data_IF_345606070562
#
_entry.id   IF_345606070562
#
_cell.length_a   1.000
_cell.length_b   1.000
_cell.length_c   1.000
_cell.angle_alpha   90.00
_cell.angle_beta   90.00
_cell.angle_gamma   90.00
#
_symmetry.space_group_name_H-M   'P 1'
#
loop_
_entity.id
_entity.type
_entity.pdbx_description
1 polymer ?
#
# COMPACT_ATOMS: atom_id res chain seq x y z
N UNK A 1 -7.85 0.89 11.52
CA UNK A 1 -7.42 -0.42 10.32
C UNK A 1 -6.08 -0.51 10.15
N UNK A 2 -5.14 -1.57 10.68
CA UNK A 2 -4.18 -2.11 10.07
C UNK A 2 -3.86 -3.19 8.64
N UNK A 3 -3.29 -2.98 8.33
CA UNK A 3 -2.47 -4.17 6.71
C UNK A 3 -1.52 -3.82 6.36
N UNK A 4 -0.64 -5.51 6.45
CA UNK A 4 0.63 -5.66 6.12
C UNK A 4 0.67 -6.38 5.30
N UNK A 5 1.91 -6.49 4.34
CA UNK A 5 2.14 -7.56 3.32
C UNK A 5 3.37 -7.37 2.93
N UNK A 6 4.27 -8.80 3.10
CA UNK A 6 5.27 -8.69 2.79
C UNK A 6 5.81 -8.74 1.65
N UNK A 7 6.63 -7.92 0.74
CA UNK A 7 6.57 -7.58 -0.34
C UNK A 7 8.51 -8.39 -0.74
N UNK A 8 8.36 -8.73 -1.96
CA UNK A 8 9.89 -9.12 -2.41
C UNK A 8 11.11 -8.17 -2.48
N UNK A 9 12.21 -8.45 -1.57
CA UNK A 9 13.35 -8.06 -1.33
C UNK A 9 13.91 -7.13 -2.74
N UNK A 10 13.68 -7.15 -3.71
CA UNK A 10 13.25 -6.63 -5.12
C UNK A 10 12.62 -5.29 -5.44
N UNK A 11 11.72 -4.59 -4.59
CA UNK A 11 10.89 -4.36 -3.91
C UNK A 11 11.65 -2.91 -2.80
N UNK A 12 11.77 -1.86 -3.36
CA UNK A 12 12.32 -1.01 -2.94
C UNK A 12 11.49 0.18 -2.35
N UNK A 13 11.16 0.81 -0.68
CA UNK A 13 9.89 1.70 -0.82
C UNK A 13 9.64 2.71 -1.98
N UNK A 14 10.98 3.32 -2.70
CA UNK A 14 10.69 4.35 -3.65
C UNK A 14 9.72 3.54 -4.86
N UNK A 15 9.75 2.40 -4.75
CA UNK A 15 8.95 1.28 -5.97
C UNK A 15 7.10 1.62 -5.33
N UNK A 16 7.00 1.69 -4.24
CA UNK A 16 5.40 1.86 -3.87
C UNK A 16 5.23 2.93 -3.95
N UNK A 17 3.70 2.88 -4.18
CA UNK A 17 2.82 4.09 -4.58
C UNK A 17 1.75 4.02 -3.40
N UNK A 18 1.05 4.67 -2.55
CA UNK A 18 -0.01 4.91 -2.00
C UNK A 18 -0.80 5.55 -2.84
N UNK A 19 -1.69 5.85 -2.77
CA UNK A 19 -3.13 6.51 -3.00
C UNK A 19 -3.97 6.17 -2.73
N UNK A 20 -4.87 7.82 -2.34
CA UNK A 20 -6.51 7.78 -1.56
C UNK A 20 -7.17 7.82 -2.90
N UNK A 21 -8.44 6.85 -3.61
CA UNK A 21 -9.65 7.63 -4.32
C UNK A 21 -10.55 8.09 -3.50
N UNK A 22 -11.55 8.64 -4.78
CA UNK A 22 -12.81 8.64 -4.47
C UNK A 22 -13.32 6.97 -4.10
N UNK A 23 -13.91 7.59 -2.96
CA UNK A 23 -15.29 6.10 -2.28
C UNK A 23 -14.81 5.67 -1.38
N UNK A 24 -13.68 6.16 -0.94
CA UNK A 24 -12.97 5.62 0.53
C UNK A 24 -11.95 4.44 -0.25
N UNK A 25 -11.42 4.56 -1.17
CA UNK A 25 -10.26 3.71 -1.59
C UNK A 25 -9.33 3.73 -1.14
N UNK A 26 -8.35 2.69 -1.00
CA UNK A 26 -6.82 2.97 -0.93
C UNK A 26 -6.16 2.05 -2.16
N UNK A 27 -5.80 2.73 -2.75
CA UNK A 27 -4.86 2.17 -4.20
C UNK A 27 -3.30 1.29 -3.75
N UNK A 28 -3.00 0.17 -3.41
CA UNK A 28 -1.31 0.21 -3.09
C UNK A 28 -0.85 -0.10 -4.55
N UNK A 29 0.33 0.24 -4.80
CA UNK A 29 0.84 -0.37 -6.19
C UNK A 29 2.29 -0.53 -5.56
N UNK A 30 2.81 -1.77 -5.99
CA UNK A 30 4.34 -1.84 -5.41
C UNK A 30 5.14 -2.39 -7.10
N UNK A 31 5.82 -1.85 -7.73
CA UNK A 31 6.58 -2.11 -9.14
C UNK A 31 8.25 -1.28 -9.29
N UNK A 32 8.70 -2.91 -9.63
CA UNK A 32 9.91 -2.77 -9.86
C UNK A 32 10.04 -3.12 -11.57
N UNK A 33 9.90 -1.75 -12.00
CA UNK A 33 9.88 -1.27 -13.27
C UNK A 33 10.68 -2.03 -14.34
N UNK A 34 12.21 -1.90 -13.57
CA UNK A 34 13.55 -2.51 -13.91
C UNK A 34 13.56 -3.82 -14.17
N UNK A 35 12.43 -4.60 -13.92
CA UNK A 35 13.08 -6.11 -13.96
C UNK A 35 11.74 -6.62 -14.27
N UNK A 36 12.04 -7.85 -15.16
CA UNK A 36 10.88 -8.19 -16.27
C UNK A 36 10.03 -9.23 -15.53
N UNK A 37 10.34 -9.96 -15.00
CA UNK A 37 9.30 -10.97 -13.75
C UNK A 37 9.20 -10.70 -12.43
N UNK A 38 7.94 -10.91 -12.12
CA UNK A 38 6.95 -10.62 -10.69
C UNK A 38 7.57 -8.95 -10.03
N UNK A 39 7.49 -8.14 -11.09
CA UNK A 39 8.01 -6.99 -10.78
C UNK A 39 6.54 -5.79 -10.23
N UNK A 40 5.42 -6.53 -10.69
CA UNK A 40 4.38 -5.41 -10.34
C UNK A 40 3.51 -6.23 -9.50
N UNK A 41 2.56 -5.62 -8.20
CA UNK A 41 1.89 -6.07 -7.39
C UNK A 41 0.85 -4.60 -7.07
N UNK A 42 -0.79 -4.99 -7.47
CA UNK A 42 -1.43 -3.96 -7.16
C UNK A 42 -2.11 -4.65 -5.85
N UNK A 43 -2.81 -3.67 -5.33
CA UNK A 43 -4.04 -3.88 -3.97
C UNK A 43 -5.04 -2.62 -3.97
N UNK A 44 -6.10 -2.29 -3.99
CA UNK A 44 -7.34 -1.97 -4.06
C UNK A 44 -8.16 -2.76 -2.68
N UNK A 45 -8.39 -1.64 -1.32
CA UNK A 45 -8.74 -1.68 -0.31
C UNK A 45 -10.13 -0.48 -0.46
N UNK A 46 -11.59 -1.38 0.15
CA UNK A 46 -12.21 -0.30 -0.04
C UNK A 46 -12.62 -0.46 1.31
N UNK A 47 -12.81 0.43 1.99
CA UNK A 47 -14.21 1.04 3.43
C UNK A 47 -15.33 1.20 3.16
N UNK A 48 -15.87 1.00 3.89
CA UNK A 48 -17.59 1.86 3.95
C UNK A 48 -17.85 3.13 4.12
N UNK A 49 -18.88 3.51 3.77
CA UNK A 49 -19.21 5.56 3.88
C UNK A 49 -18.57 5.45 5.17
N UNK A 50 -17.72 6.25 5.73
CA UNK A 50 -18.06 7.33 7.39
C UNK A 50 -16.87 6.26 8.00
N UNK A 51 -16.64 4.73 7.47
CA UNK A 51 -16.03 3.70 8.39
C UNK A 51 -14.40 4.24 8.96
N UNK A 52 -13.62 5.28 8.33
CA UNK A 52 -12.26 5.98 7.81
C UNK A 52 -12.14 6.68 7.78
N UNK A 53 -11.06 7.55 8.46
CA UNK A 53 -10.36 9.03 7.94
C UNK A 53 -9.54 8.64 6.92
N UNK A 54 -9.87 8.62 5.92
CA UNK A 54 -8.32 8.80 4.62
C UNK A 54 -7.24 9.86 5.11
N UNK A 55 -7.98 10.71 5.56
CA UNK A 55 -6.43 11.62 5.66
C UNK A 55 -5.64 11.31 6.75
N UNK A 56 -5.87 9.98 7.84
CA UNK A 56 -4.82 9.51 8.38
C UNK A 56 -4.58 8.74 8.03
N UNK A 57 -4.23 8.19 6.74
CA UNK A 57 -3.29 7.29 6.16
C UNK A 57 -2.13 7.19 6.51
N UNK A 58 -1.10 6.32 6.92
CA UNK A 58 0.15 6.21 7.49
C UNK A 58 0.71 4.83 6.61
N UNK A 59 2.24 5.09 5.86
CA UNK A 59 2.46 4.48 5.66
C UNK A 59 3.75 4.07 6.09
N UNK A 60 4.11 2.64 6.29
CA UNK A 60 5.61 2.25 6.70
C UNK A 60 6.26 0.69 5.79
N UNK A 61 7.48 1.26 5.40
CA UNK A 61 8.02 0.01 5.19
C UNK A 61 8.69 0.02 6.26
N UNK A 62 8.68 -1.50 6.42
CA UNK A 62 9.82 -1.89 7.99
C UNK A 62 11.11 -2.82 7.15
N UNK A 63 12.22 -2.47 7.58
CA UNK A 63 13.49 -3.41 7.20
C UNK A 63 12.88 -5.10 7.04
N UNK A 64 13.35 -5.40 6.31
CA UNK A 64 13.08 -7.24 5.36
C UNK A 64 11.49 -6.99 4.49
N UNK A 65 11.03 -5.86 3.99
CA UNK A 65 10.67 -6.05 2.85
C UNK A 65 9.03 -5.76 3.52
N UNK A 66 8.67 -5.31 4.86
CA UNK A 66 7.23 -5.39 5.08
C UNK A 66 6.83 -4.36 4.71
N UNK A 67 5.84 -4.19 4.11
CA UNK A 67 4.86 -2.95 4.29
C UNK A 67 3.52 -3.00 5.30
N UNK A 68 3.63 -2.18 6.07
CA UNK A 68 2.72 -1.72 6.94
C UNK A 68 1.93 -0.17 6.59
N UNK A 69 0.69 -0.68 6.14
CA UNK A 69 -0.33 0.47 6.18
C UNK A 69 -1.58 0.35 7.54
N UNK A 70 -1.34 1.81 7.91
CA UNK A 70 -2.56 1.79 8.87
C UNK A 70 -3.44 3.37 8.83
N UNK A 71 -4.82 2.94 8.78
CA UNK A 71 -5.89 4.07 8.83
C UNK A 71 -6.66 4.16 10.01
N UNK A 72 -6.95 5.04 11.10
CA UNK A 72 -7.46 5.79 11.79
C UNK A 72 -9.64 4.92 11.47
N UNK A 73 -10.21 5.10 11.92
CA UNK A 73 -11.66 4.78 12.00
C UNK A 73 -11.94 6.58 12.27
#
# INVERSE_FOLDING_TARGET
YAFDVALPSTILPEMVTISAKKGNKLRVIADAWHLEDNCHYEWEIAFAPYDVDMSSVKAKFEPGGRLLITVAR
#
